data_IF_689344513702
#
_entry.id   IF_689344513702
#
_cell.length_a   1.000
_cell.length_b   1.000
_cell.length_c   1.000
_cell.angle_alpha   90.00
_cell.angle_beta   90.00
_cell.angle_gamma   90.00
#
_symmetry.space_group_name_H-M   'P 1'
#
loop_
_entity.id
_entity.type
_entity.pdbx_description
1 polymer ?
#
# COMPACT_ATOMS: atom_id res chain seq x y z
N UNK A 1 13.49 1.75 -16.81
CA UNK A 1 12.75 0.76 -16.86
C UNK A 1 12.92 -0.58 -18.25
N UNK A 2 13.07 -1.64 -17.47
CA UNK A 2 13.81 -2.79 -18.07
C UNK A 2 12.77 -3.75 -19.01
N UNK A 3 13.09 -3.63 -20.41
CA UNK A 3 12.11 -4.43 -21.30
C UNK A 3 11.66 -5.66 -20.45
N UNK A 4 10.30 -6.04 -21.57
CA UNK A 4 9.72 -6.40 -20.53
C UNK A 4 10.51 -8.64 -20.63
N UNK A 5 11.04 -8.63 -21.16
CA UNK A 5 11.62 -10.09 -21.47
C UNK A 5 12.98 -10.23 -20.19
N UNK A 6 12.98 -8.63 -19.43
CA UNK A 6 14.30 -8.51 -18.39
C UNK A 6 13.45 -8.60 -17.53
N UNK A 7 12.07 -8.15 -16.72
CA UNK A 7 11.65 -7.50 -15.63
C UNK A 7 11.78 -8.66 -14.39
N UNK A 8 11.58 -9.70 -15.34
CA UNK A 8 11.35 -11.00 -13.97
C UNK A 8 12.49 -11.66 -13.84
N UNK A 9 13.77 -11.77 -14.76
CA UNK A 9 14.76 -12.63 -14.33
C UNK A 9 15.27 -12.03 -13.16
N UNK A 10 15.83 -13.23 -12.67
CA UNK A 10 16.32 -13.49 -11.23
C UNK A 10 17.17 -12.56 -10.82
N UNK A 11 18.06 -11.70 -11.39
CA UNK A 11 19.24 -11.16 -11.74
C UNK A 11 18.44 -9.24 -11.45
N UNK A 12 17.10 -9.00 -11.56
CA UNK A 12 16.96 -8.11 -11.83
C UNK A 12 15.32 -7.94 -10.52
N UNK A 13 15.52 -8.94 -9.69
CA UNK A 13 14.70 -8.74 -9.05
C UNK A 13 15.31 -9.23 -7.41
N UNK A 14 15.32 -8.64 -6.81
CA UNK A 14 15.32 -8.72 -5.04
C UNK A 14 14.83 -8.69 -4.08
N UNK A 15 14.81 -10.10 -3.61
CA UNK A 15 14.33 -10.47 -2.42
C UNK A 15 14.31 -9.61 -1.04
N UNK A 16 13.38 -8.92 -0.98
CA UNK A 16 14.07 -7.80 0.67
C UNK A 16 13.04 -8.52 1.37
N UNK A 17 11.88 -9.09 1.72
CA UNK A 17 11.70 -9.81 3.01
C UNK A 17 10.92 -11.39 2.94
N UNK A 18 11.09 -11.74 3.72
CA UNK A 18 10.01 -12.98 3.62
C UNK A 18 9.25 -13.82 5.19
N UNK A 19 8.17 -13.45 4.43
CA UNK A 19 7.20 -13.61 5.85
C UNK A 19 6.71 -15.15 6.16
N UNK A 20 7.31 -15.36 7.62
CA UNK A 20 6.85 -16.89 7.87
C UNK A 20 5.31 -17.76 7.71
N UNK A 21 5.30 -18.61 6.82
CA UNK A 21 3.73 -19.80 6.91
C UNK A 21 3.47 -20.02 8.09
N UNK A 22 2.60 -21.41 8.56
CA UNK A 22 1.50 -21.34 7.51
C UNK A 22 0.03 -20.41 6.91
N UNK A 23 -0.04 -19.57 7.83
CA UNK A 23 -0.88 -18.53 8.44
C UNK A 23 -0.66 -17.33 7.53
N UNK A 24 -1.43 -16.59 7.01
CA UNK A 24 -0.95 -15.14 6.52
C UNK A 24 -1.03 -14.11 7.79
N UNK A 25 -0.62 -13.71 7.68
CA UNK A 25 0.33 -12.61 8.76
C UNK A 25 -1.08 -11.49 9.11
N UNK A 26 -1.61 -11.09 10.17
CA UNK A 26 -2.25 -10.19 10.45
C UNK A 26 -2.21 -8.78 9.89
N UNK A 27 -3.09 -8.06 10.06
CA UNK A 27 -2.60 -6.59 8.59
C UNK A 27 -2.10 -5.58 9.29
N UNK A 28 -2.15 -5.90 11.20
CA UNK A 28 -0.82 -4.93 11.70
C UNK A 28 0.44 -5.74 11.86
N UNK A 29 0.89 -7.05 11.70
CA UNK A 29 1.55 -7.74 11.80
C UNK A 29 2.62 -7.39 10.73
N UNK A 30 1.97 -7.23 9.47
CA UNK A 30 2.80 -6.82 8.11
C UNK A 30 4.13 -5.24 8.20
N UNK A 31 3.41 -4.62 8.80
CA UNK A 31 4.39 -3.40 9.43
C UNK A 31 5.56 -4.17 10.11
N UNK A 32 5.57 -5.18 10.76
CA UNK A 32 6.67 -5.33 11.62
C UNK A 32 7.97 -6.11 10.29
N UNK A 33 7.52 -6.17 9.45
CA UNK A 33 8.04 -7.02 7.86
C UNK A 33 8.51 -5.87 7.35
N UNK A 34 7.64 -4.59 7.00
CA UNK A 34 7.86 -3.51 6.16
C UNK A 34 8.54 -2.38 6.90
N UNK A 35 8.91 -2.45 8.42
CA UNK A 35 9.56 -0.99 8.74
C UNK A 35 10.87 -1.22 8.16
N UNK A 36 12.04 -2.56 8.32
CA UNK A 36 13.13 -1.97 8.01
C UNK A 36 13.19 -2.00 6.84
N UNK A 37 12.75 -2.47 5.63
CA UNK A 37 12.37 -1.47 4.39
C UNK A 37 12.37 -0.21 4.09
N UNK A 38 11.09 0.14 5.11
CA UNK A 38 11.21 1.53 4.59
C UNK A 38 11.80 2.31 5.13
N UNK A 39 12.81 1.90 6.33
CA UNK A 39 13.89 2.52 6.76
C UNK A 39 14.58 2.71 5.83
N UNK A 40 15.50 1.86 5.37
CA UNK A 40 16.48 1.51 4.39
C UNK A 40 16.27 2.46 2.99
N UNK A 41 14.78 2.40 2.46
CA UNK A 41 14.27 3.34 1.35
C UNK A 41 14.10 4.91 1.51
N UNK A 42 13.72 5.16 2.75
CA UNK A 42 14.16 6.57 3.20
C UNK A 42 15.94 7.37 3.73
N UNK A 43 16.72 5.85 3.76
CA UNK A 43 18.09 6.30 4.01
C UNK A 43 18.72 6.95 2.23
N UNK A 44 17.98 5.35 1.30
CA UNK A 44 18.73 5.72 -0.12
C UNK A 44 17.78 6.62 -0.74
N UNK A 45 16.54 6.76 -0.55
CA UNK A 45 16.22 8.40 -1.07
C UNK A 45 17.01 9.10 -0.78
N UNK A 46 17.61 10.05 0.89
CA UNK A 46 18.40 11.23 0.83
C UNK A 46 19.54 11.00 0.22
N UNK A 47 20.73 9.70 0.34
CA UNK A 47 21.53 9.13 -0.78
C UNK A 47 22.53 8.35 0.12
N UNK A 48 23.08 7.70 -0.39
CA UNK A 48 24.26 7.08 -0.15
C UNK A 48 24.99 6.49 -0.39
N UNK A 49 26.43 6.50 -0.04
CA UNK A 49 27.64 6.97 -0.89
C UNK A 49 28.04 5.10 -0.74
N UNK A 50 28.00 4.41 -1.74
CA UNK A 50 28.14 2.62 -1.74
C UNK A 50 29.78 2.68 -2.85
N UNK A 51 30.71 2.38 -1.83
CA UNK A 51 31.97 2.00 -2.82
C UNK A 51 31.87 0.83 -3.58
N UNK A 52 32.19 0.50 -4.94
CA UNK A 52 32.25 -0.20 -5.59
C UNK A 52 33.88 -0.89 -6.33
N UNK A 53 33.59 -1.48 -7.18
CA UNK A 53 34.82 -2.27 -7.76
C UNK A 53 35.74 -1.31 -8.43
N UNK A 54 34.67 -0.72 -9.37
CA UNK A 54 34.77 0.42 -10.09
C UNK A 54 35.24 2.29 -9.73
N UNK A 55 34.34 2.22 -8.27
CA UNK A 55 34.71 3.33 -7.87
C UNK A 55 34.83 2.98 -5.98
N UNK A 56 36.06 2.67 -5.67
CA UNK A 56 36.40 2.84 -4.42
C UNK A 56 36.42 4.01 -3.11
N UNK A 57 35.89 4.80 -3.90
CA UNK A 57 35.67 6.43 -3.10
C UNK A 57 34.18 6.43 -2.72
N UNK A 58 33.47 5.14 -3.47
CA UNK A 58 32.31 5.49 -3.39
C UNK A 58 31.71 6.31 -4.09
N UNK A 59 30.18 5.76 -4.95
CA UNK A 59 29.22 6.42 -5.72
C UNK A 59 28.25 6.52 -4.53
N UNK A 60 27.29 8.14 -5.01
CA UNK A 60 26.47 8.51 -4.35
C UNK A 60 25.20 7.74 -5.32
N UNK A 61 24.68 6.76 -4.40
CA UNK A 61 23.37 5.50 -5.16
C UNK A 61 21.85 6.38 -4.34
N UNK A 62 20.74 6.46 -5.33
CA UNK A 62 19.69 6.73 -4.56
C UNK A 62 18.75 5.82 -4.95
N UNK A 63 17.86 5.55 -3.85
CA UNK A 63 16.82 4.37 -4.65
C UNK A 63 15.29 5.42 -4.19
N UNK A 64 14.46 4.76 -4.66
CA UNK A 64 13.17 5.10 -4.43
C UNK A 64 12.03 4.03 -4.83
N UNK A 65 10.84 3.84 -3.71
CA UNK A 65 9.75 2.94 -4.44
C UNK A 65 8.78 3.71 -5.36
N UNK A 66 9.04 3.01 -6.40
CA UNK A 66 7.50 3.62 -7.48
C UNK A 66 6.40 3.12 -7.45
N UNK A 67 6.25 1.99 -6.52
CA UNK A 67 4.88 1.26 -7.30
C UNK A 67 4.61 0.28 -6.09
N UNK A 68 3.30 -0.25 -5.65
CA UNK A 68 3.33 -1.42 -5.20
C UNK A 68 1.98 -2.14 -5.70
N UNK A 69 2.45 -3.20 -6.22
CA UNK A 69 1.78 -4.07 -7.60
C UNK A 69 1.55 -4.96 -6.84
N UNK A 70 0.57 -5.66 -6.69
CA UNK A 70 0.03 -7.25 -6.33
C UNK A 70 -1.34 -7.50 -6.35
N UNK A 71 -2.20 -8.50 -5.86
CA UNK A 71 -3.59 -8.72 -6.12
C UNK A 71 -4.03 -7.79 -5.35
N UNK A 72 -5.04 -7.45 -5.12
CA UNK A 72 -6.35 -6.52 -4.17
C UNK A 72 -5.94 -6.69 -2.97
N UNK A 73 -5.73 -7.94 -2.43
CA UNK A 73 -6.03 -8.59 -1.28
C UNK A 73 -4.41 -8.07 -0.15
N UNK A 74 -3.81 -8.70 -1.11
CA UNK A 74 -1.92 -8.21 -0.69
C UNK A 74 -1.50 -6.58 -0.88
N UNK A 75 -2.27 -5.68 -1.46
CA UNK A 75 -2.02 -4.44 -2.44
C UNK A 75 -2.76 -3.71 -0.85
N UNK A 76 -3.76 -3.97 -0.79
CA UNK A 76 -4.70 -3.25 0.32
C UNK A 76 -3.97 -3.73 1.69
N UNK A 77 -3.47 -4.51 1.82
CA UNK A 77 -3.00 -5.37 3.57
C UNK A 77 -1.81 -4.52 3.12
N UNK A 78 -0.69 -4.63 2.75
CA UNK A 78 0.70 -3.94 2.53
C UNK A 78 0.34 -2.31 2.96
N UNK A 79 -0.48 -2.01 2.00
CA UNK A 79 -0.74 -0.32 1.83
C UNK A 79 -1.64 0.47 2.99
N UNK A 80 -2.64 -0.40 4.23
CA UNK A 80 -3.26 0.14 4.95
C UNK A 80 -4.58 0.51 4.84
N UNK A 81 -5.08 -0.21 3.26
CA UNK A 81 -6.56 0.14 2.61
C UNK A 81 -7.36 -0.98 3.15
N UNK A 82 -8.43 -0.67 3.35
CA UNK A 82 -9.47 -2.19 3.43
C UNK A 82 -10.02 -3.08 3.09
N UNK A 83 -10.29 -3.73 2.60
CA UNK A 83 -10.77 -4.95 1.94
C UNK A 83 -11.91 -4.78 1.14
N UNK A 84 -11.82 -5.80 0.17
CA UNK A 84 -12.62 -5.34 -1.06
C UNK A 84 -14.11 -5.89 -0.51
N UNK A 85 -14.20 -5.85 0.70
CA UNK A 85 -15.52 -6.52 1.41
C UNK A 85 -15.97 -5.35 1.81
N UNK A 86 -15.47 -4.39 2.29
CA UNK A 86 -15.40 -3.19 3.04
C UNK A 86 -16.56 -2.11 2.59
N UNK A 87 -17.46 -1.20 3.29
CA UNK A 87 -17.92 -0.49 2.90
C UNK A 87 -17.25 0.63 1.99
N UNK A 88 -15.99 0.82 2.61
CA UNK A 88 -14.85 1.95 1.83
C UNK A 88 -13.69 1.03 1.18
N UNK A 89 -14.30 0.24 0.52
CA UNK A 89 -13.13 -0.68 -0.22
C UNK A 89 -12.16 0.43 -1.06
N UNK A 90 -12.70 1.29 -1.87
CA UNK A 90 -11.79 1.92 -2.98
C UNK A 90 -10.41 2.88 -2.12
N UNK A 91 -9.12 2.23 -2.50
CA UNK A 91 -8.47 3.12 -2.43
C UNK A 91 -8.41 4.05 -3.27
N UNK A 92 -8.84 4.65 -4.24
CA UNK A 92 -8.60 5.65 -5.33
C UNK A 92 -9.61 7.14 -4.43
N UNK A 93 -10.61 6.22 -3.98
CA UNK A 93 -11.63 7.63 -3.46
C UNK A 93 -12.02 7.38 -2.35
N UNK A 94 -12.68 8.32 -1.65
CA UNK A 94 -13.33 8.55 -0.59
C UNK A 94 -14.54 8.30 -0.16
N UNK A 95 -15.20 6.95 -1.16
CA UNK A 95 -16.96 7.12 -1.15
C UNK A 95 -17.01 5.70 0.01
N UNK A 96 -17.82 5.96 0.67
CA UNK A 96 -18.67 5.21 1.11
C UNK A 96 -19.67 3.85 -0.22
N UNK A 97 -19.69 2.95 -0.15
CA UNK A 97 -20.64 1.89 -0.65
C UNK A 97 -21.50 1.38 0.46
N UNK A 98 -22.69 1.32 0.12
CA UNK A 98 -23.84 0.72 0.62
C UNK A 98 -23.60 -1.14 0.87
N UNK A 99 -24.19 -1.88 1.61
CA UNK A 99 -24.44 -3.48 1.16
C UNK A 99 -25.93 -3.71 1.19
N UNK A 100 -25.42 -4.02 -0.23
CA UNK A 100 -26.68 -5.18 -0.96
C UNK A 100 -28.23 -5.38 0.38
N UNK A 101 -29.36 -5.24 0.23
CA UNK A 101 -30.29 -5.72 1.10
C UNK A 101 -30.40 -7.44 1.54
N UNK A 102 -30.22 -7.65 2.48
CA UNK A 102 -29.81 -9.48 2.67
C UNK A 102 -28.67 -9.66 2.12
N UNK A 103 -27.56 -8.94 1.93
CA UNK A 103 -26.55 -9.71 1.73
C UNK A 103 -25.56 -9.01 2.10
N UNK A 104 -24.18 -9.55 2.62
CA UNK A 104 -23.33 -8.79 2.83
C UNK A 104 -22.08 -8.25 1.55
N UNK A 105 -22.95 -8.81 0.60
CA UNK A 105 -22.41 -7.98 -0.67
C UNK A 105 -22.47 -6.28 -0.48
N UNK A 106 -21.22 -5.88 -1.25
CA UNK A 106 -20.70 -3.74 -0.99
C UNK A 106 -22.03 -3.40 -2.52
N UNK A 107 -22.45 -2.94 -2.38
CA UNK A 107 -23.26 -1.88 -3.65
C UNK A 107 -22.39 -1.06 -4.38
N UNK A 108 -21.82 -1.35 -5.50
CA UNK A 108 -21.33 -0.32 -6.34
C UNK A 108 -22.28 -0.08 -7.76
N UNK A 109 -23.47 -0.05 -7.31
CA UNK A 109 -24.12 0.58 -8.59
C UNK A 109 -24.67 2.00 -8.85
N UNK A 110 -24.33 2.38 -7.12
CA UNK A 110 -24.91 3.81 -7.31
C UNK A 110 -23.51 4.70 -7.10
N UNK A 111 -22.12 4.14 -8.33
CA UNK A 111 -21.31 5.26 -8.81
C UNK A 111 -21.76 5.80 -9.50
N UNK A 112 -21.74 7.18 -9.25
CA UNK A 112 -21.47 8.22 -10.24
C UNK A 112 -20.50 8.86 -10.27
N UNK A 113 -19.82 9.42 -11.60
CA UNK A 113 -18.85 9.64 -11.68
C UNK A 113 -18.48 11.20 -12.03
N UNK A 114 -19.69 11.81 -12.24
CA UNK A 114 -19.80 13.34 -12.10
C UNK A 114 -19.37 13.38 -10.31
N UNK A 115 -19.63 12.75 -9.12
CA UNK A 115 -19.49 13.05 -8.08
C UNK A 115 -18.81 12.25 -6.98
N UNK A 116 -17.96 12.01 -7.80
CA UNK A 116 -16.66 11.39 -7.45
C UNK A 116 -15.44 12.04 -6.88
N UNK A 117 -15.44 11.67 -5.47
CA UNK A 117 -14.87 12.56 -4.42
C UNK A 117 -13.36 11.27 -4.94
N UNK A 118 -12.12 11.72 -4.85
CA UNK A 118 -10.61 11.25 -5.06
C UNK A 118 -10.41 11.27 -3.79
N UNK A 119 -9.79 10.44 -3.27
CA UNK A 119 -8.90 10.44 -1.96
C UNK A 119 -7.57 10.81 -2.45
N UNK A 120 -7.43 11.72 -1.29
CA UNK A 120 -5.50 12.73 -1.56
C UNK A 120 -4.77 11.61 -0.69
N UNK A 121 -3.55 12.16 -0.81
CA UNK A 121 -2.80 12.02 -0.18
C UNK A 121 -2.48 11.83 1.45
N UNK A 122 -2.73 13.14 1.45
CA UNK A 122 -2.88 14.40 2.64
C UNK A 122 -4.09 14.02 3.39
N UNK A 123 -5.14 13.59 3.34
CA UNK A 123 -6.32 13.37 3.79
C UNK A 123 -6.08 11.62 4.26
N UNK A 124 -5.21 10.77 3.66
CA UNK A 124 -4.81 9.29 3.55
C UNK A 124 -4.26 9.09 5.07
N UNK A 125 -2.90 9.75 4.98
CA UNK A 125 -2.11 10.14 5.46
C UNK A 125 -2.56 10.38 7.16
N UNK A 126 -3.00 11.14 6.47
CA UNK A 126 -3.78 11.82 8.78
C UNK A 126 -4.94 10.61 9.43
N UNK A 127 -5.32 10.68 7.94
CA UNK A 127 -6.15 9.26 8.39
C UNK A 127 -5.50 8.01 9.39
N UNK A 128 -4.89 7.75 8.29
CA UNK A 128 -3.68 6.49 8.91
C UNK A 128 -3.18 6.82 10.70
N UNK A 129 -2.54 8.28 10.56
CA UNK A 129 -2.14 8.63 11.59
C UNK A 129 -3.22 8.67 12.84
N UNK A 130 -4.64 9.02 12.66
CA UNK A 130 -5.33 9.09 13.59
C UNK A 130 -5.47 7.87 14.07
N UNK A 131 -5.53 6.74 12.77
CA UNK A 131 -5.65 5.44 12.95
C UNK A 131 -4.45 4.40 14.45
N UNK A 132 -3.35 5.01 14.06
CA UNK A 132 -1.80 4.83 14.44
C UNK A 132 -2.38 4.90 15.89
N UNK A 133 -2.41 6.06 16.82
CA UNK A 133 -2.71 7.12 17.32
C UNK A 133 -3.71 6.74 18.22
N UNK A 134 -4.59 5.90 17.78
CA UNK A 134 -6.03 4.83 18.83
C UNK A 134 -5.74 4.83 19.59
N UNK A 135 -6.23 5.00 20.60
CA UNK A 135 -5.73 3.91 21.99
C UNK A 135 -6.85 2.89 22.24
N UNK A 136 -7.77 2.25 21.16
CA UNK A 136 -8.56 1.03 21.77
C UNK A 136 -8.73 0.40 20.20
N UNK A 137 -9.09 -0.90 20.45
CA UNK A 137 -8.65 -1.44 19.09
C UNK A 137 -10.69 -1.09 18.23
N UNK A 138 -10.85 -0.89 19.81
CA UNK A 138 -12.69 -0.48 19.10
C UNK A 138 -12.23 1.14 18.01
N UNK A 139 -11.99 1.79 18.63
CA UNK A 139 -11.72 2.84 17.88
C UNK A 139 -11.14 2.60 16.65
N UNK A 140 -9.74 1.97 16.79
CA UNK A 140 -9.21 1.91 15.45
C UNK A 140 -10.66 1.22 14.44
N UNK A 141 -11.38 0.03 14.47
CA UNK A 141 -12.14 -0.51 13.60
C UNK A 141 -13.41 0.23 13.35
N UNK A 142 -13.48 1.23 14.13
CA UNK A 142 -14.34 2.33 13.76
C UNK A 142 -14.26 3.29 12.71
N UNK A 143 -12.75 3.46 12.95
CA UNK A 143 -12.04 4.74 11.76
C UNK A 143 -11.80 3.94 10.63
N UNK A 144 -11.17 2.49 10.65
CA UNK A 144 -11.43 1.80 9.66
C UNK A 144 -12.57 1.85 8.91
N UNK A 145 -13.55 1.58 9.34
CA UNK A 145 -14.88 1.42 8.80
C UNK A 145 -15.26 2.91 7.90
N UNK A 146 -15.24 3.51 8.47
CA UNK A 146 -14.95 5.72 8.58
C UNK A 146 -14.37 5.80 7.39
N UNK A 147 -12.60 5.50 7.46
CA UNK A 147 -11.85 6.18 6.36
C UNK A 147 -11.50 5.53 5.63
N UNK A 148 -11.67 3.98 5.85
CA UNK A 148 -11.29 2.68 4.59
C UNK A 148 -9.35 2.64 5.13
N UNK A 149 -9.29 3.01 5.83
CA UNK A 149 -7.42 3.17 5.89
C UNK A 149 -7.44 2.86 7.29
N UNK A 150 -6.05 2.35 7.15
CA UNK A 150 -4.95 1.98 8.56
C UNK A 150 -3.81 2.24 8.59
N UNK A 151 -2.84 2.21 9.57
CA UNK A 151 -1.49 2.64 9.40
C UNK A 151 -0.84 1.54 9.04
N UNK A 152 -0.23 2.19 7.84
CA UNK A 152 0.93 0.92 6.98
C UNK A 152 2.38 1.86 7.14
N UNK A 153 3.69 0.90 7.73
CA UNK A 153 5.16 1.65 7.39
C UNK A 153 4.99 2.60 6.05
N UNK A 154 4.61 1.83 4.81
CA UNK A 154 4.81 2.49 3.42
C UNK A 154 3.63 4.12 3.80
N UNK A 155 3.16 4.54 5.02
CA UNK A 155 3.19 5.85 4.82
C UNK A 155 4.33 7.00 5.62
N UNK A 156 4.90 6.21 6.21
CA UNK A 156 6.50 7.11 6.74
C UNK A 156 7.72 7.07 5.16
N UNK A 157 6.98 6.52 4.38
CA UNK A 157 7.98 7.05 2.92
C UNK A 157 7.56 8.62 2.81
N UNK A 158 8.58 9.34 2.54
CA UNK A 158 8.33 10.79 2.75
C UNK A 158 8.16 11.25 1.34
N UNK A 159 8.12 10.50 0.18
CA UNK A 159 8.22 10.74 -1.28
C UNK A 159 6.96 10.01 -1.66
N UNK A 160 6.72 8.96 -1.07
CA UNK A 160 5.28 7.86 -1.70
C UNK A 160 4.08 8.38 -1.32
N UNK A 161 3.28 8.61 -2.64
CA UNK A 161 1.77 9.18 -2.51
C UNK A 161 0.96 7.55 -2.61
N UNK A 162 0.55 6.77 -1.21
CA UNK A 162 0.30 5.55 -1.51
C UNK A 162 -1.18 5.26 -2.01
N UNK A 163 -2.13 6.40 -1.94
CA UNK A 163 -3.26 6.65 -2.32
C UNK A 163 -3.00 6.40 -4.51
N UNK A 164 -1.64 7.01 -4.77
CA UNK A 164 -1.76 6.86 -6.32
C UNK A 164 -0.44 5.65 -7.19
N UNK A 165 0.48 5.48 -5.78
CA UNK A 165 1.73 4.67 -6.09
C UNK A 165 0.57 3.08 -5.65
N UNK A 166 -0.42 3.07 -5.43
CA UNK A 166 -1.01 1.91 -5.04
C UNK A 166 -1.40 1.59 -6.77
N UNK A 167 -1.12 0.30 -7.39
CA UNK A 167 -1.88 0.01 -8.64
C UNK A 167 -3.06 -0.78 -8.06
N UNK A 168 -3.69 -0.08 -9.03
CA UNK A 168 -5.37 -1.67 -9.17
C UNK A 168 -4.54 -2.19 -10.21
N UNK A 169 -5.01 -3.51 -10.06
CA UNK A 169 -4.11 -4.59 -10.80
C UNK A 169 -5.51 -5.11 -11.61
N UNK A 170 -5.73 -4.41 -13.04
CA UNK A 170 -6.63 -5.18 -13.75
C UNK A 170 -6.33 -6.63 -13.97
N UNK A 171 -5.82 -7.59 -13.92
CA UNK A 171 -5.52 -9.04 -13.94
C UNK A 171 -7.01 -9.54 -13.53
N UNK A 172 -7.33 -9.59 -12.58
CA UNK A 172 -8.61 -10.12 -12.04
C UNK A 172 -9.91 -9.70 -12.53
N UNK A 173 -10.21 -8.10 -13.14
CA UNK A 173 -11.23 -7.36 -13.45
C UNK A 173 -11.34 -7.99 -15.03
N UNK A 174 -10.72 -7.89 -15.50
CA UNK A 174 -10.69 -8.02 -17.38
C UNK A 174 -10.46 -9.06 -17.55
N UNK A 175 -10.04 -10.39 -17.41
CA UNK A 175 -9.65 -11.43 -17.73
C UNK A 175 -10.40 -12.74 -16.89
N UNK A 176 -11.49 -12.50 -16.37
CA UNK A 176 -12.98 -13.78 -15.66
C UNK A 176 -13.85 -13.64 -16.28
#
# INVERSE_FOLDING_TARGET
NLPRSERYKKENVVLVGLMPGPKEAKTSEINHYLRPLVAELNQLYGGVVIPTVQCPSGALVRSALLLVACDIPATHKNCGFTSHSSTCACNKCNQQFPRLPDSNAVDYSAFVLSEWVPRTDAKNCCDAKLWRMASSDAQRKRLERENGVRWSELHDLVYFNLVECTVINPMHNLYL
#
